data_IF_246578217156
#
_entry.id   IF_246578217156
#
_cell.length_a   1.000
_cell.length_b   1.000
_cell.length_c   1.000
_cell.angle_alpha   90.00
_cell.angle_beta   90.00
_cell.angle_gamma   90.00
#
_symmetry.space_group_name_H-M   'P 1'
#
loop_
_entity.id
_entity.type
_entity.pdbx_description
1 polymer ?
#
# COMPACT_ATOMS: atom_id res chain seq x y z
N UNK A 1 -30.38 -13.02 -1.56
CA UNK A 1 -29.77 -11.81 -1.69
C UNK A 1 -29.54 -11.58 -0.08
N UNK A 2 -30.73 -11.49 1.02
CA UNK A 2 -30.05 -11.18 2.28
C UNK A 2 -29.22 -12.01 2.71
N UNK A 3 -28.98 -13.35 2.76
CA UNK A 3 -28.33 -14.10 3.41
C UNK A 3 -26.54 -14.04 2.93
N UNK A 4 -26.51 -14.06 1.43
CA UNK A 4 -25.63 -13.87 0.75
C UNK A 4 -24.87 -12.10 1.25
N UNK A 5 -25.29 -10.90 1.41
CA UNK A 5 -24.95 -9.76 1.83
C UNK A 5 -24.33 -9.82 3.12
N UNK A 6 -25.42 -11.27 4.33
CA UNK A 6 -24.69 -10.93 6.03
C UNK A 6 -23.43 -11.66 5.38
N UNK A 7 -23.41 -12.70 4.50
CA UNK A 7 -22.28 -13.95 4.50
C UNK A 7 -21.15 -13.05 4.34
N UNK A 8 -21.09 -11.96 2.91
CA UNK A 8 -19.90 -10.89 2.58
C UNK A 8 -19.58 -9.64 3.54
N UNK A 9 -20.86 -9.64 4.57
CA UNK A 9 -20.33 -8.60 5.45
C UNK A 9 -19.55 -9.43 6.76
N UNK A 10 -20.21 -10.60 7.07
CA UNK A 10 -19.18 -10.71 8.26
C UNK A 10 -17.73 -11.29 7.36
N UNK A 11 -17.48 -11.97 6.19
CA UNK A 11 -16.36 -11.98 6.10
C UNK A 11 -15.11 -10.84 5.54
N UNK A 12 -16.08 -10.19 5.34
CA UNK A 12 -15.11 -8.23 5.23
C UNK A 12 -14.68 -8.06 6.65
N UNK A 13 -15.54 -8.30 7.93
CA UNK A 13 -15.53 -7.98 9.17
C UNK A 13 -13.93 -8.55 9.60
N UNK A 14 -14.16 -10.39 9.45
CA UNK A 14 -12.90 -11.10 9.51
C UNK A 14 -11.63 -10.41 8.88
N UNK A 15 -11.92 -9.78 7.41
CA UNK A 15 -10.75 -9.39 6.72
C UNK A 15 -10.14 -8.33 7.49
N UNK A 16 -10.75 -7.37 7.98
CA UNK A 16 -10.42 -5.76 8.49
C UNK A 16 -9.74 -6.58 10.18
N UNK A 17 -10.51 -7.18 10.92
CA UNK A 17 -9.99 -7.91 12.14
C UNK A 17 -8.55 -8.13 12.15
N UNK A 18 -8.08 -9.44 10.72
CA UNK A 18 -7.36 -9.83 10.47
C UNK A 18 -6.14 -8.57 10.30
N UNK A 19 -6.14 -7.49 9.41
CA UNK A 19 -5.75 -6.63 9.16
C UNK A 19 -5.33 -5.55 10.33
N UNK A 20 -5.90 -5.65 10.95
CA UNK A 20 -5.24 -4.79 12.27
C UNK A 20 -4.66 -5.86 13.15
N UNK A 21 -5.52 -6.91 13.35
CA UNK A 21 -4.29 -8.31 14.44
C UNK A 21 -2.76 -8.09 13.67
N UNK A 22 -3.09 -7.96 12.28
CA UNK A 22 -1.01 -8.44 11.89
C UNK A 22 -0.37 -6.72 11.53
N UNK A 23 -1.17 -5.85 11.34
CA UNK A 23 -0.64 -4.71 11.54
C UNK A 23 -0.13 -4.66 12.90
N UNK A 24 -0.98 -4.60 13.83
CA UNK A 24 0.02 -4.45 15.00
C UNK A 24 1.29 -5.52 15.57
N UNK A 25 0.87 -7.11 15.37
CA UNK A 25 1.30 -7.53 16.08
C UNK A 25 2.39 -9.00 15.46
N UNK A 26 2.53 -8.23 13.90
CA UNK A 26 2.94 -9.24 12.84
C UNK A 26 2.60 -10.54 12.36
N UNK A 27 2.91 -11.17 11.53
CA UNK A 27 1.92 -12.15 10.93
C UNK A 27 2.40 -13.90 11.95
N UNK A 28 3.19 -13.72 12.22
CA UNK A 28 4.25 -14.55 13.22
C UNK A 28 3.00 -14.69 14.69
N UNK A 29 2.58 -13.60 14.97
CA UNK A 29 2.24 -13.58 16.23
C UNK A 29 0.75 -13.38 16.40
N UNK A 30 -0.07 -12.85 15.33
CA UNK A 30 -1.74 -13.05 14.67
C UNK A 30 -2.40 -14.42 15.02
N UNK A 31 -3.44 -14.39 16.01
CA UNK A 31 -3.88 -15.51 16.06
C UNK A 31 -5.73 -15.41 15.52
N UNK A 32 -5.93 -16.51 14.93
CA UNK A 32 -7.29 -16.69 15.18
C UNK A 32 -8.05 -16.51 16.09
N UNK A 33 -8.00 -16.66 17.40
CA UNK A 33 -8.84 -16.05 18.61
C UNK A 33 -8.57 -14.89 18.30
N UNK A 34 -7.61 -13.93 18.65
CA UNK A 34 -7.54 -12.69 18.31
C UNK A 34 -8.41 -11.93 17.79
N UNK A 35 -8.31 -12.21 16.34
CA UNK A 35 -8.73 -11.86 15.21
C UNK A 35 -10.63 -12.21 15.50
N UNK A 36 -10.97 -13.16 16.02
CA UNK A 36 -12.40 -13.47 16.47
C UNK A 36 -12.71 -12.24 17.31
N UNK A 37 -11.93 -12.29 18.39
CA UNK A 37 -11.98 -11.42 19.62
C UNK A 37 -12.44 -10.03 18.71
N UNK A 38 -11.45 -9.26 17.96
CA UNK A 38 -11.79 -8.22 17.29
C UNK A 38 -12.84 -7.59 16.49
N UNK A 39 -13.01 -9.13 15.72
CA UNK A 39 -14.09 -8.93 14.55
C UNK A 39 -15.60 -8.80 15.81
N UNK A 40 -15.50 -9.16 17.09
CA UNK A 40 -16.61 -9.88 18.08
C UNK A 40 -17.61 -10.91 16.88
N UNK A 41 -17.15 -12.06 16.85
CA UNK A 41 -17.67 -13.39 15.82
C UNK A 41 -16.59 -14.79 16.31
N UNK A 42 -17.49 -15.38 16.08
CA UNK A 42 -17.21 -16.50 16.87
C UNK A 42 -16.31 -17.29 15.92
N UNK A 43 -15.10 -18.49 16.60
CA UNK A 43 -14.32 -19.04 15.79
C UNK A 43 -15.22 -20.46 14.65
N UNK A 44 -16.07 -20.61 14.69
CA UNK A 44 -17.61 -21.16 13.84
C UNK A 44 -17.57 -20.70 12.72
N UNK A 45 -17.58 -19.12 13.02
CA UNK A 45 -17.82 -18.32 12.16
C UNK A 45 -16.69 -18.16 10.74
N UNK A 46 -15.57 -17.53 11.69
CA UNK A 46 -14.12 -17.61 11.11
C UNK A 46 -13.74 -19.17 9.97
N UNK A 47 -14.10 -19.87 10.80
CA UNK A 47 -13.47 -21.40 9.73
C UNK A 47 -14.51 -21.37 8.78
N UNK A 48 -16.23 -21.12 8.99
CA UNK A 48 -16.65 -21.13 7.95
C UNK A 48 -16.59 -20.46 6.04
N UNK A 49 -15.66 -19.11 6.55
CA UNK A 49 -14.97 -18.34 5.71
C UNK A 49 -13.36 -18.52 5.32
N UNK A 50 -12.67 -19.06 5.98
CA UNK A 50 -11.45 -19.36 5.79
C UNK A 50 -10.70 -20.76 6.93
N UNK A 51 -10.12 -21.50 6.28
CA UNK A 51 -9.53 -22.70 6.38
C UNK A 51 -8.03 -22.85 6.98
N UNK A 52 -7.47 -21.44 6.70
CA UNK A 52 -6.30 -20.99 7.52
C UNK A 52 -6.61 -19.55 7.85
N UNK A 53 -5.28 -19.50 9.06
CA UNK A 53 -4.41 -18.11 8.90
C UNK A 53 -4.16 -17.88 8.08
N UNK A 54 -3.69 -18.75 6.99
CA UNK A 54 -2.78 -18.19 5.67
C UNK A 54 -3.94 -17.83 4.19
N UNK A 55 -5.26 -18.36 4.32
CA UNK A 55 -6.29 -17.56 3.57
C UNK A 55 -6.85 -16.44 3.58
N UNK A 56 -6.92 -16.06 5.30
CA UNK A 56 -6.58 -14.91 5.47
C UNK A 56 -5.98 -13.44 5.51
N UNK A 57 -4.89 -14.35 5.22
CA UNK A 57 -3.70 -13.07 5.31
C UNK A 57 -4.02 -12.94 3.20
N UNK A 58 -4.60 -14.13 2.80
CA UNK A 58 -4.06 -13.45 1.06
C UNK A 58 -5.57 -12.85 1.09
N UNK A 59 -6.61 -12.75 1.87
CA UNK A 59 -7.75 -11.97 1.47
C UNK A 59 -7.57 -11.16 1.85
N UNK A 60 -6.52 -10.30 3.03
CA UNK A 60 -6.10 -9.04 3.44
C UNK A 60 -5.25 -8.25 2.02
N UNK A 61 -4.42 -9.24 1.77
CA UNK A 61 -3.29 -8.40 0.59
C UNK A 61 -4.41 -8.66 -0.75
N UNK A 62 -5.36 -9.44 -0.82
CA UNK A 62 -6.09 -9.15 -2.39
C UNK A 62 -7.26 -7.83 -1.83
N UNK A 63 -7.82 -7.33 -0.83
CA UNK A 63 -8.66 -6.34 -0.44
C UNK A 63 -7.69 -4.89 -0.58
N UNK A 64 -6.34 -5.02 -0.45
CA UNK A 64 -5.62 -3.94 -0.52
C UNK A 64 -4.95 -3.76 -1.82
N UNK A 65 -4.50 -4.74 -2.72
CA UNK A 65 -4.70 -4.98 -3.68
C UNK A 65 -5.97 -4.41 -4.48
N UNK A 66 -7.07 -4.51 -4.42
CA UNK A 66 -8.29 -3.66 -4.73
C UNK A 66 -7.90 -2.39 -4.65
N UNK A 67 -7.99 -2.25 -3.47
CA UNK A 67 -8.13 -0.41 -2.93
C UNK A 67 -6.96 0.16 -3.30
N UNK A 68 -5.55 0.13 -3.59
CA UNK A 68 -4.71 0.44 -4.50
C UNK A 68 -4.92 0.56 -5.69
N UNK A 69 -5.73 -0.80 -6.81
CA UNK A 69 -5.86 -0.50 -7.64
C UNK A 69 -6.55 0.69 -8.16
N UNK A 70 -7.79 0.73 -7.65
CA UNK A 70 -8.76 1.62 -7.44
C UNK A 70 -8.21 3.55 -7.03
N UNK A 71 -7.53 3.15 -5.79
CA UNK A 71 -6.94 4.51 -6.40
C UNK A 71 -6.00 4.91 -6.98
N UNK A 72 -5.22 3.91 -7.50
CA UNK A 72 -4.06 4.12 -8.82
C UNK A 72 -4.80 5.00 -9.88
N UNK A 73 -6.12 3.83 -9.79
CA UNK A 73 -6.55 4.79 -11.38
C UNK A 73 -7.30 6.31 -11.22
N UNK A 74 -7.78 6.40 -10.16
CA UNK A 74 -8.46 7.72 -9.66
C UNK A 74 -7.49 8.65 -10.23
N UNK A 75 -5.74 8.36 -9.65
CA UNK A 75 -4.73 9.49 -9.56
C UNK A 75 -4.43 9.75 -11.31
N UNK A 76 -4.58 8.18 -12.17
CA UNK A 76 -4.04 8.15 -13.39
C UNK A 76 -5.09 8.98 -14.31
N UNK A 77 -6.19 8.76 -14.60
CA UNK A 77 -7.46 9.71 -14.38
C UNK A 77 -7.41 10.84 -14.39
N UNK A 78 -6.76 11.67 -13.79
CA UNK A 78 -6.64 13.01 -13.34
C UNK A 78 -5.23 13.67 -13.87
N UNK A 79 -4.77 13.00 -13.99
CA UNK A 79 -2.65 13.56 -14.21
C UNK A 79 -2.52 12.83 -15.88
N UNK A 80 -1.73 13.68 -16.64
CA UNK A 80 -0.79 12.85 -17.80
C UNK A 80 -0.37 12.34 -16.90
N UNK A 81 0.35 11.28 -18.09
CA UNK A 81 1.40 10.09 -17.97
C UNK A 81 2.53 11.22 -17.52
N UNK A 82 3.88 10.97 -16.61
CA UNK A 82 4.74 11.18 -16.77
C UNK A 82 4.76 11.51 -15.12
N UNK A 83 6.17 12.51 -14.79
CA UNK A 83 6.88 12.99 -13.61
C UNK A 83 5.34 13.42 -12.59
N UNK A 84 5.07 13.93 -13.15
CA UNK A 84 3.64 14.47 -12.13
C UNK A 84 2.36 13.57 -12.00
N UNK A 85 2.60 12.59 -12.67
CA UNK A 85 1.38 11.44 -12.45
C UNK A 85 2.65 10.40 -11.33
N UNK A 86 3.68 10.29 -10.89
CA UNK A 86 4.46 9.87 -10.38
C UNK A 86 5.01 10.22 -9.17
N UNK A 87 4.37 11.62 -9.06
CA UNK A 87 4.81 12.04 -7.96
C UNK A 87 3.18 11.61 -6.97
N UNK A 88 1.83 12.45 -7.10
CA UNK A 88 0.94 12.20 -7.51
C UNK A 88 0.84 10.48 -6.80
N UNK A 89 1.03 9.41 -7.38
CA UNK A 89 1.17 8.34 -7.45
C UNK A 89 1.54 7.68 -6.36
N UNK A 90 2.60 7.80 -6.10
CA UNK A 90 3.51 7.92 -4.71
C UNK A 90 3.17 8.56 -3.39
N UNK A 91 2.49 9.97 -3.82
CA UNK A 91 1.91 10.50 -2.71
C UNK A 91 0.72 9.62 -2.13
N UNK A 92 -0.22 9.12 -2.86
CA UNK A 92 -1.38 8.58 -2.69
C UNK A 92 -1.25 7.09 -2.18
N UNK A 93 -0.22 6.40 -2.81
CA UNK A 93 0.44 5.27 -1.81
C UNK A 93 0.70 5.39 -0.27
N UNK A 94 1.57 6.58 0.24
CA UNK A 94 1.91 6.83 1.19
C UNK A 94 0.70 7.62 1.74
N UNK A 95 -0.30 8.19 1.39
CA UNK A 95 -1.67 8.32 2.07
C UNK A 95 -2.32 7.17 2.69
N UNK A 96 -2.61 6.47 1.72
CA UNK A 96 -2.82 4.81 1.87
C UNK A 96 -2.19 4.04 3.19
N UNK A 97 -0.51 4.07 3.09
CA UNK A 97 0.14 3.57 4.53
C UNK A 97 -0.41 4.24 5.40
N UNK A 98 -0.57 5.91 5.40
CA UNK A 98 -0.86 6.21 6.85
C UNK A 98 -2.74 5.92 7.49
N UNK A 99 -3.38 6.06 6.16
CA UNK A 99 -5.13 5.80 6.47
C UNK A 99 -5.86 4.42 6.73
N UNK A 100 -4.69 3.35 5.74
CA UNK A 100 -5.75 2.24 5.71
C UNK A 100 -4.71 1.00 6.13
N UNK A 101 -5.53 0.49 7.44
CA UNK A 101 -4.79 -0.71 7.77
C UNK A 101 -4.90 -2.00 6.98
N UNK A 102 -5.68 -1.95 5.58
CA UNK A 102 -5.16 -3.09 5.20
C UNK A 102 -4.14 -2.74 4.31
N UNK A 103 -4.16 -1.78 3.92
CA UNK A 103 -2.30 -1.40 2.93
C UNK A 103 -1.42 -1.39 4.07
N UNK A 104 -1.59 -1.42 5.19
CA UNK A 104 -0.38 -1.50 6.28
C UNK A 104 -0.01 -3.04 6.07
N UNK A 105 -0.79 -3.85 6.24
CA UNK A 105 -0.82 -5.21 6.58
C UNK A 105 -0.47 -6.00 5.53
N UNK A 106 -0.58 -5.63 4.82
CA UNK A 106 -0.29 -5.98 3.35
C UNK A 106 1.11 -5.81 2.97
N UNK A 107 1.44 -4.75 2.84
CA UNK A 107 3.02 -4.41 3.16
C UNK A 107 3.80 -4.87 3.96
N UNK A 108 3.39 -5.30 5.18
CA UNK A 108 4.20 -6.24 6.21
C UNK A 108 4.37 -7.50 5.90
N UNK A 109 2.95 -8.04 5.16
CA UNK A 109 2.77 -9.26 5.42
C UNK A 109 3.68 -9.78 3.82
N UNK A 110 4.72 -8.82 3.17
CA UNK A 110 5.38 -8.73 2.41
C UNK A 110 6.89 -9.26 3.13
N UNK A 111 6.86 -8.82 3.86
CA UNK A 111 8.58 -9.16 4.76
C UNK A 111 7.97 -10.46 5.56
N UNK A 112 7.11 -10.52 6.52
CA UNK A 112 6.57 -11.63 7.50
C UNK A 112 6.20 -12.44 6.71
N UNK A 113 5.70 -12.82 5.84
CA UNK A 113 5.15 -14.24 4.95
C UNK A 113 5.01 -13.80 3.51
N UNK A 114 5.99 -14.14 3.04
CA UNK A 114 6.36 -13.83 1.53
C UNK A 114 5.31 -14.63 0.77
N UNK A 115 4.66 -14.32 -0.16
CA UNK A 115 3.72 -15.16 -1.11
C UNK A 115 3.08 -14.78 -2.50
N UNK A 116 2.71 -14.85 -3.24
CA UNK A 116 2.20 -14.86 -4.45
C UNK A 116 1.33 -13.15 -4.59
N UNK A 117 1.62 -12.55 -5.24
CA UNK A 117 0.54 -11.22 -5.28
C UNK A 117 0.76 -9.92 -4.25
N UNK A 118 1.85 -9.93 -3.53
CA UNK A 118 2.00 -8.55 -3.02
C UNK A 118 1.76 -7.26 -3.28
N UNK A 119 1.99 -6.63 -2.22
CA UNK A 119 1.09 -5.10 -2.45
C UNK A 119 1.64 -4.31 -3.05
N UNK A 120 3.34 -4.33 -3.23
CA UNK A 120 4.25 -4.00 -4.19
C UNK A 120 4.08 -4.30 -5.27
N UNK A 121 3.48 -5.39 -6.36
CA UNK A 121 3.45 -5.72 -7.41
C UNK A 121 1.96 -5.03 -7.96
N UNK A 122 1.20 -4.62 -7.06
CA UNK A 122 0.13 -3.72 -7.62
C UNK A 122 0.42 -2.35 -8.24
N UNK A 123 1.46 -1.83 -7.67
CA UNK A 123 1.95 -0.67 -7.88
C UNK A 123 2.93 -0.38 -8.94
N UNK A 124 3.99 -1.42 -8.97
CA UNK A 124 5.36 -1.04 -9.43
C UNK A 124 5.20 -1.32 -10.75
N UNK A 125 4.04 -1.94 -11.90
CA UNK A 125 3.76 -2.12 -12.42
C UNK A 125 4.00 -0.84 -13.33
N UNK A 126 2.84 0.05 -12.80
CA UNK A 126 2.46 1.48 -12.98
C UNK A 126 3.48 2.55 -12.88
N UNK A 127 4.32 2.46 -11.88
CA UNK A 127 5.70 3.29 -11.82
C UNK A 127 6.63 3.31 -12.82
N UNK A 128 6.89 2.34 -13.29
CA UNK A 128 7.72 1.81 -14.56
C UNK A 128 7.35 2.06 -16.27
N UNK A 129 5.93 2.66 -15.77
CA UNK A 129 4.96 3.08 -16.49
C UNK A 129 5.47 4.07 -16.98
N UNK A 130 5.16 5.12 -15.59
CA UNK A 130 5.01 6.54 -15.96
C UNK A 130 6.68 7.04 -16.09
N UNK A 131 7.61 6.17 -15.63
CA UNK A 131 8.93 6.60 -15.69
C UNK A 131 9.19 6.49 -17.24
N UNK A 132 8.71 5.35 -18.09
CA UNK A 132 9.13 5.37 -19.53
C UNK A 132 8.66 5.94 -20.25
N UNK A 133 7.37 6.84 -19.78
CA UNK A 133 6.62 7.53 -20.01
C UNK A 133 7.47 8.88 -20.26
N UNK A 134 7.79 9.63 -19.02
CA UNK A 134 8.50 10.52 -19.10
C UNK A 134 10.12 10.39 -19.27
N UNK A 135 10.58 9.67 -19.85
CA UNK A 135 11.85 9.52 -20.24
C UNK A 135 11.52 9.84 -22.28
N UNK A 136 10.53 9.16 -22.66
CA UNK A 136 10.08 8.97 -24.20
C UNK A 136 9.70 10.69 -24.60
N UNK A 137 8.82 11.45 -23.38
CA UNK A 137 8.86 12.73 -23.32
C UNK A 137 9.26 13.72 -22.79
N UNK A 138 10.75 13.43 -22.96
CA UNK A 138 12.25 14.44 -22.43
C UNK A 138 11.78 14.41 -21.04
N UNK A 139 11.07 14.57 -20.22
CA UNK A 139 10.77 15.20 -18.87
C UNK A 139 12.06 15.02 -18.13
N UNK A 140 13.07 13.89 -18.42
CA UNK A 140 13.89 13.26 -17.74
C UNK A 140 15.33 13.82 -18.15
N UNK A 141 16.48 14.08 -17.86
CA UNK A 141 18.07 14.71 -18.26
C UNK A 141 18.07 13.50 -18.84
N UNK A 142 19.28 13.71 -20.22
CA UNK A 142 20.21 13.01 -20.39
C UNK A 142 20.70 12.35 -19.87
N UNK A 143 20.56 11.21 -19.44
CA UNK A 143 21.38 9.95 -18.44
C UNK A 143 20.42 9.33 -17.78
N UNK A 144 19.80 9.92 -17.04
CA UNK A 144 18.95 9.51 -15.93
C UNK A 144 18.16 8.28 -16.48
N UNK A 145 18.79 6.92 -15.32
CA UNK A 145 17.84 5.92 -15.87
C UNK A 145 16.96 5.73 -15.24
N UNK A 146 15.62 5.12 -16.08
CA UNK A 146 14.35 5.48 -15.22
C UNK A 146 14.44 3.86 -14.09
N UNK A 147 15.46 2.74 -14.51
CA UNK A 147 15.62 1.86 -13.71
C UNK A 147 15.88 2.23 -12.30
N UNK A 148 17.14 3.20 -12.36
CA UNK A 148 17.47 3.75 -10.53
C UNK A 148 16.38 4.70 -10.44
N UNK A 149 15.13 5.51 -10.93
CA UNK A 149 14.01 6.54 -10.76
C UNK A 149 13.42 4.98 -10.42
N UNK A 150 12.59 3.64 -10.58
CA UNK A 150 12.03 2.73 -10.00
C UNK A 150 12.78 2.56 -8.94
N UNK A 151 13.67 2.13 -9.04
CA UNK A 151 14.53 1.76 -7.33
C UNK A 151 14.14 2.58 -6.26
N UNK A 152 14.33 4.24 -7.01
CA UNK A 152 14.10 5.45 -5.69
C UNK A 152 12.65 5.37 -5.47
N UNK A 153 11.78 5.27 -6.08
CA UNK A 153 10.15 5.16 -5.89
C UNK A 153 9.93 4.21 -4.87
N UNK A 154 10.64 2.76 -4.90
CA UNK A 154 9.83 1.60 -4.08
C UNK A 154 10.76 2.08 -2.67
N UNK A 155 12.16 2.51 -2.94
CA UNK A 155 13.01 2.99 -1.67
C UNK A 155 11.93 4.15 -1.15
N UNK A 156 11.50 5.29 -1.37
CA UNK A 156 10.47 6.09 -0.81
C UNK A 156 9.56 5.29 0.07
N UNK A 157 8.68 5.04 -0.79
CA UNK A 157 7.31 4.52 -0.43
C UNK A 157 7.53 2.91 0.73
N UNK A 158 8.64 2.33 0.62
CA UNK A 158 9.23 1.51 1.62
C UNK A 158 9.14 2.03 3.21
N UNK A 159 10.28 3.10 2.69
CA UNK A 159 10.39 3.90 3.88
C UNK A 159 8.75 5.04 4.43
N UNK A 160 8.45 5.19 3.70
CA UNK A 160 7.01 5.60 4.40
C UNK A 160 6.11 4.64 4.85
N UNK A 161 5.95 3.67 4.85
CA UNK A 161 5.51 2.71 5.35
C UNK A 161 6.26 2.26 6.93
N UNK A 162 7.61 2.55 6.72
CA UNK A 162 8.51 2.24 8.30
C UNK A 162 7.93 3.34 8.78
N UNK A 163 7.92 4.66 8.37
CA UNK A 163 7.39 5.65 9.15
C UNK A 163 6.33 5.86 9.25
N UNK A 164 5.20 5.66 9.13
CA UNK A 164 3.87 5.62 9.19
C UNK A 164 3.65 4.47 10.17
N UNK A 165 4.85 3.49 10.42
CA UNK A 165 4.35 2.81 11.43
C UNK A 165 5.18 2.78 12.46
N UNK A 166 5.78 3.39 12.38
CA UNK A 166 7.04 4.32 13.45
C UNK A 166 5.87 5.27 14.28
N UNK A 167 5.37 6.20 13.46
CA UNK A 167 4.34 7.20 14.02
C UNK A 167 3.02 7.11 14.29
N UNK A 168 2.55 5.55 14.00
CA UNK A 168 1.22 5.30 14.84
C UNK A 168 1.95 4.99 16.06
N UNK A 169 2.69 4.42 16.55
CA UNK A 169 3.25 3.90 17.94
C UNK A 169 3.31 5.70 18.84
N UNK A 170 3.31 6.58 18.42
CA UNK A 170 3.42 7.97 19.22
C UNK A 170 4.16 9.14 18.53
N UNK A 171 4.17 9.10 17.30
CA UNK A 171 4.69 10.47 16.15
C UNK A 171 4.80 11.32 17.41
N UNK A 172 6.04 12.42 17.14
CA UNK A 172 6.01 13.88 17.15
C UNK A 172 5.05 14.43 16.35
N UNK A 173 4.06 15.47 17.15
CA UNK A 173 2.81 15.82 16.24
C UNK A 173 3.16 17.08 15.57
N UNK A 174 4.46 17.51 15.69
CA UNK A 174 5.31 18.53 14.39
C UNK A 174 5.79 18.06 13.05
N UNK A 175 5.75 16.41 12.70
CA UNK A 175 6.14 15.75 11.62
C UNK A 175 5.07 16.31 10.35
N UNK A 176 5.44 16.51 9.44
CA UNK A 176 4.20 16.52 8.54
C UNK A 176 3.73 15.36 8.07
N UNK A 177 2.74 14.96 7.49
CA UNK A 177 2.49 13.67 7.05
C UNK A 177 3.13 13.06 5.74
N UNK A 178 3.11 12.09 5.98
CA UNK A 178 4.35 11.20 5.04
C UNK A 178 4.09 11.13 3.99
N UNK A 179 2.75 11.60 3.07
CA UNK A 179 2.58 12.14 1.43
C UNK A 179 3.39 12.84 1.48
N UNK A 180 3.17 14.18 2.53
CA UNK A 180 4.08 15.53 2.44
C UNK A 180 5.23 15.44 2.37
N UNK A 181 5.64 14.94 2.75
CA UNK A 181 7.33 14.44 3.30
C UNK A 181 7.45 13.70 1.87
N UNK A 182 7.09 12.94 1.21
CA UNK A 182 7.28 11.94 0.11
C UNK A 182 7.09 13.13 -1.04
N UNK A 183 6.20 14.35 -1.01
CA UNK A 183 6.56 15.20 -2.00
C UNK A 183 7.63 15.88 -2.00
N UNK A 184 8.23 16.10 -0.69
CA UNK A 184 8.88 17.49 -0.95
C UNK A 184 10.46 16.39 -1.28
N UNK A 185 10.47 15.20 -0.78
CA UNK A 185 11.47 14.36 -1.28
C UNK A 185 11.78 14.38 -2.61
N UNK A 186 10.52 13.97 -3.37
CA UNK A 186 10.68 14.31 -4.89
C UNK A 186 10.79 15.96 -5.58
N UNK A 187 10.63 16.90 -5.05
CA UNK A 187 10.56 18.21 -5.24
C UNK A 187 12.56 18.01 -5.39
N UNK A 188 13.09 17.56 -4.34
CA UNK A 188 14.43 17.52 -4.34
C UNK A 188 15.60 16.75 -5.46
N UNK A 189 14.49 15.30 -5.52
CA UNK A 189 15.49 14.90 -6.19
C UNK A 189 14.73 15.09 -7.77
N UNK A 190 13.75 15.78 -8.08
CA UNK A 190 14.06 16.32 -9.16
C UNK A 190 14.63 17.62 -9.85
N UNK A 191 14.65 17.99 -9.00
CA UNK A 191 16.28 19.77 -9.30
C UNK A 191 16.56 19.30 -9.53
N UNK A 192 17.61 17.45 -9.82
CA UNK A 192 18.53 16.66 -10.26
C UNK A 192 18.57 16.34 -11.29
N UNK A 193 16.95 15.71 -11.60
CA UNK A 193 16.70 14.49 -12.83
C UNK A 193 15.85 15.24 -13.76
N UNK A 194 15.24 16.58 -13.57
CA UNK A 194 14.38 16.80 -15.08
C UNK A 194 15.31 17.54 -15.62
N UNK A 195 14.60 17.84 -16.90
CA UNK A 195 15.33 18.07 -18.08
C UNK A 195 15.09 20.22 -18.05
N UNK A 196 15.96 20.40 -17.50
CA UNK A 196 15.99 22.18 -18.04
C UNK A 196 15.34 22.74 -18.99
N UNK A 197 14.70 23.23 -19.58
CA UNK A 197 14.38 24.13 -20.49
C UNK A 197 14.99 24.89 -21.44
#
# INVERSE_FOLDING_TARGET
>A
VVAQERSARTRQRLVHAAAVEIDENGYERATLTRICKYAQLSIGALTFHFNSKRDLADAVRADARALTNDRMKQVAHGHAPGLDCLIHLTGELAHLLETEVVVRSAARLERDCPGDGGWLESWLPAVRCLLREAQRSEELRPGVDPQVMTALAVHLVTGAETFARASAGGADPHLPAVATQLERMWEVVLRGAVATP
#
